data_IF_509413517306
#
_entry.id   IF_509413517306
#
_cell.length_a   1.000
_cell.length_b   1.000
_cell.length_c   1.000
_cell.angle_alpha   90.00
_cell.angle_beta   90.00
_cell.angle_gamma   90.00
#
_symmetry.space_group_name_H-M   'P 1'
#
loop_
_entity.id
_entity.type
_entity.pdbx_description
1 polymer ?
#
# COMPACT_ATOMS: atom_id res chain seq x y z
N UNK A 1 15.23 40.53 10.81
CA UNK A 1 15.52 39.18 10.70
C UNK A 1 14.40 37.90 10.79
N UNK A 2 12.86 38.54 11.64
CA UNK A 2 11.84 37.75 11.87
C UNK A 2 11.14 37.25 11.29
N UNK A 3 10.45 37.89 10.60
CA UNK A 3 9.30 37.66 9.73
C UNK A 3 9.40 36.29 8.83
N UNK A 4 10.62 36.40 8.28
CA UNK A 4 11.02 35.53 7.24
C UNK A 4 11.06 33.66 8.13
N UNK A 5 11.78 34.01 9.17
CA UNK A 5 11.77 32.66 10.49
C UNK A 5 10.49 32.44 10.40
N UNK A 6 9.38 33.35 10.80
CA UNK A 6 7.80 33.21 10.88
C UNK A 6 7.30 32.41 9.96
N UNK A 7 7.61 32.91 8.95
CA UNK A 7 6.60 32.63 7.45
C UNK A 7 7.43 31.04 6.67
N UNK A 8 8.31 30.97 6.87
CA UNK A 8 9.38 29.53 7.05
C UNK A 8 8.77 28.38 7.84
N UNK A 9 8.08 28.62 9.00
CA UNK A 9 7.87 27.89 9.83
C UNK A 9 6.59 27.19 9.84
N UNK A 10 5.61 28.38 9.99
CA UNK A 10 3.89 28.24 9.24
C UNK A 10 4.08 27.36 7.95
N UNK A 11 4.80 27.47 7.13
CA UNK A 11 5.06 26.60 6.04
C UNK A 11 5.07 25.45 5.97
N UNK A 12 6.23 25.08 7.15
CA UNK A 12 6.29 23.41 7.17
C UNK A 12 5.51 22.60 8.14
N UNK A 13 4.88 23.41 9.19
CA UNK A 13 3.72 23.30 10.19
C UNK A 13 2.65 22.84 9.00
N UNK A 14 2.53 23.61 8.22
CA UNK A 14 1.24 22.95 7.03
C UNK A 14 1.66 21.62 6.35
N UNK A 15 2.32 21.86 5.90
CA UNK A 15 2.97 20.41 4.88
C UNK A 15 3.00 19.32 5.95
N UNK A 16 3.79 19.22 7.49
CA UNK A 16 3.43 18.34 8.30
C UNK A 16 2.08 18.13 8.30
N UNK A 17 1.05 18.83 8.76
CA UNK A 17 -0.68 18.77 8.95
C UNK A 17 -1.02 18.26 7.43
N UNK A 18 -0.85 18.27 6.33
CA UNK A 18 -1.26 18.25 5.55
C UNK A 18 -1.20 16.84 5.33
N UNK A 19 0.38 16.21 5.12
CA UNK A 19 0.88 14.71 5.28
C UNK A 19 0.53 14.02 6.41
N UNK A 20 -0.14 14.56 7.45
CA UNK A 20 -0.97 13.77 8.63
C UNK A 20 -2.36 13.35 8.35
N UNK A 21 -2.84 14.20 7.53
CA UNK A 21 -3.85 14.21 7.14
C UNK A 21 -4.12 12.97 6.10
N UNK A 22 -2.99 13.28 5.23
CA UNK A 22 -3.31 12.21 4.16
C UNK A 22 -2.84 10.62 4.69
N UNK A 23 -2.14 10.67 5.80
CA UNK A 23 -1.81 9.83 5.99
C UNK A 23 -3.14 8.56 6.61
N UNK A 24 -4.09 9.62 7.82
CA UNK A 24 -5.25 9.38 8.36
C UNK A 24 -6.08 8.92 7.45
N UNK A 25 -6.45 9.60 6.05
CA UNK A 25 -7.25 9.25 4.72
C UNK A 25 -6.76 7.51 4.57
N UNK A 26 -5.18 7.59 3.86
CA UNK A 26 -5.09 6.02 3.85
C UNK A 26 -5.35 5.12 4.75
N UNK A 27 -4.82 4.86 6.17
CA UNK A 27 -5.31 4.31 7.29
C UNK A 27 -7.02 3.74 6.49
N UNK A 28 -8.35 4.78 6.88
CA UNK A 28 -9.54 4.72 6.45
C UNK A 28 -9.47 3.90 5.33
N UNK A 29 -8.79 4.21 4.07
CA UNK A 29 -9.01 3.27 2.96
C UNK A 29 -8.48 2.17 3.35
N UNK A 30 -7.69 1.74 3.44
CA UNK A 30 -6.73 0.49 4.12
C UNK A 30 -7.86 -0.02 5.10
N UNK A 31 -8.48 0.06 6.12
CA UNK A 31 -9.77 -0.27 6.61
C UNK A 31 -10.94 -0.90 5.56
N UNK A 32 -11.45 0.04 4.99
CA UNK A 32 -12.54 -0.02 4.24
C UNK A 32 -12.06 -1.60 3.56
N UNK A 33 -11.01 -1.28 2.69
CA UNK A 33 -10.24 -2.22 1.74
C UNK A 33 -10.27 -3.50 2.98
N UNK A 34 -9.88 -3.36 3.96
CA UNK A 34 -10.21 -4.91 4.92
C UNK A 34 -11.01 -5.24 5.05
N UNK A 35 -12.50 -4.48 5.24
CA UNK A 35 -14.11 -4.77 5.53
C UNK A 35 -14.41 -5.43 4.25
N UNK A 36 -13.99 -4.61 2.78
CA UNK A 36 -14.53 -5.48 1.80
C UNK A 36 -14.35 -6.29 1.57
N UNK A 37 -13.08 -6.65 1.37
CA UNK A 37 -12.15 -7.99 1.15
C UNK A 37 -12.31 -9.27 2.20
N UNK A 38 -12.80 -8.89 3.37
CA UNK A 38 -12.95 -10.03 4.54
C UNK A 38 -14.24 -9.52 5.50
N UNK A 39 -15.50 -9.39 5.18
CA UNK A 39 -16.70 -9.06 6.39
C UNK A 39 -16.69 -9.78 7.38
N UNK A 40 -15.80 -10.49 7.77
CA UNK A 40 -16.06 -11.44 8.82
C UNK A 40 -15.12 -12.16 9.59
N UNK A 41 -13.92 -12.00 9.15
CA UNK A 41 -12.67 -12.05 9.68
C UNK A 41 -11.95 -11.19 11.03
N UNK A 42 -11.12 -11.43 11.73
CA UNK A 42 -10.68 -10.69 12.73
C UNK A 42 -9.70 -9.60 12.85
N UNK A 43 -10.13 -8.48 12.40
CA UNK A 43 -9.28 -7.43 11.09
C UNK A 43 -8.21 -7.02 11.52
N UNK A 44 -7.59 -7.44 12.92
CA UNK A 44 -6.33 -7.29 13.85
C UNK A 44 -5.17 -8.19 13.56
N UNK A 45 -5.32 -9.65 13.00
CA UNK A 45 -4.34 -10.69 12.54
C UNK A 45 -3.20 -10.13 11.58
N UNK A 46 -2.31 -10.29 12.08
CA UNK A 46 -1.31 -9.90 11.04
C UNK A 46 -0.77 -10.64 9.81
N UNK A 47 -1.26 -12.28 10.11
CA UNK A 47 -0.78 -12.99 9.11
C UNK A 47 -2.15 -12.87 8.29
N UNK A 48 -3.01 -12.16 8.63
CA UNK A 48 -4.01 -12.08 7.60
C UNK A 48 -3.41 -10.84 6.82
N UNK A 49 -3.46 -9.74 7.83
CA UNK A 49 -3.15 -8.23 6.72
C UNK A 49 -1.94 -8.90 5.72
N UNK A 50 -1.15 -9.53 6.25
CA UNK A 50 0.59 -10.11 5.14
C UNK A 50 -0.65 -10.83 3.86
N UNK A 51 -1.60 -11.20 4.29
CA UNK A 51 -2.73 -11.98 2.95
C UNK A 51 -3.12 -11.15 2.06
N UNK A 52 -3.37 -9.93 2.31
CA UNK A 52 -4.10 -8.69 1.41
C UNK A 52 -3.03 -7.83 0.96
N UNK A 53 -1.81 -8.04 1.44
CA UNK A 53 -0.94 -7.59 0.45
C UNK A 53 -0.83 -8.59 -0.91
N UNK A 54 -1.42 -9.20 -1.56
CA UNK A 54 -2.00 -10.19 -2.83
C UNK A 54 -2.29 -8.63 -3.89
N UNK A 55 -2.99 -7.43 -3.13
CA UNK A 55 -4.03 -6.92 -3.77
C UNK A 55 -3.24 -5.42 -4.18
N UNK A 56 -3.20 -5.30 -5.45
CA UNK A 56 -2.24 -3.99 -5.59
C UNK A 56 -2.84 -3.07 -4.92
N UNK A 57 -4.01 -2.37 -4.81
CA UNK A 57 -4.84 -1.54 -3.97
C UNK A 57 -4.23 -1.51 -2.64
N UNK A 58 -3.76 -2.72 -1.95
CA UNK A 58 -3.37 -2.64 -0.31
C UNK A 58 -1.61 -2.24 -1.08
N UNK A 59 -1.41 -2.72 -1.74
CA UNK A 59 0.39 -2.73 -1.47
C UNK A 59 0.43 -0.92 -1.72
N UNK A 60 0.12 -0.33 -2.79
CA UNK A 60 0.00 0.92 -3.19
C UNK A 60 -0.29 1.96 -1.82
N UNK A 61 -1.25 1.16 -1.03
CA UNK A 61 -2.16 2.46 0.42
C UNK A 61 -0.74 2.20 0.39
N UNK A 62 -0.46 1.06 1.63
CA UNK A 62 0.89 0.97 2.37
C UNK A 62 1.90 1.54 1.74
N UNK A 63 2.57 1.91 0.53
CA UNK A 63 3.52 2.26 0.06
C UNK A 63 3.25 3.48 0.12
N UNK A 64 2.22 4.68 -0.31
CA UNK A 64 2.08 5.64 0.41
C UNK A 64 2.10 6.14 1.45
N UNK A 65 1.43 5.02 2.84
CA UNK A 65 1.61 5.47 3.73
C UNK A 65 3.27 5.31 4.69
N UNK A 66 3.85 4.58 4.06
CA UNK A 66 5.73 4.33 4.38
C UNK A 66 6.12 5.64 3.93
N UNK A 67 5.90 5.97 2.63
CA UNK A 67 5.98 7.57 2.04
C UNK A 67 5.56 8.59 2.90
N UNK A 68 4.52 8.99 3.20
CA UNK A 68 4.38 9.98 3.77
C UNK A 68 4.96 10.38 5.63
N UNK A 69 5.05 8.88 6.14
CA UNK A 69 5.94 9.02 6.97
C UNK A 69 7.12 9.34 7.46
N UNK A 70 7.59 8.71 6.17
CA UNK A 70 9.08 9.13 6.00
C UNK A 70 10.07 10.31 5.46
N UNK A 71 9.01 10.66 4.58
CA UNK A 71 9.73 11.89 3.76
C UNK A 71 10.22 12.93 5.07
N UNK A 72 9.02 13.28 6.00
CA UNK A 72 9.02 14.19 6.94
C UNK A 72 10.13 14.12 7.72
N UNK A 73 10.19 13.37 8.31
CA UNK A 73 11.55 13.16 9.11
C UNK A 73 13.37 13.35 8.25
N UNK A 74 12.98 12.48 7.04
CA UNK A 74 14.39 12.70 6.16
C UNK A 74 14.61 13.95 5.31
N UNK A 75 13.24 14.82 5.61
CA UNK A 75 13.03 16.28 5.15
C UNK A 75 13.77 17.19 6.59
N UNK A 76 13.11 17.11 7.32
CA UNK A 76 14.11 17.43 8.60
C UNK A 76 15.43 17.40 9.01
N UNK A 77 16.02 16.20 8.43
CA UNK A 77 17.23 16.05 8.76
C UNK A 77 18.20 15.89 7.28
N UNK A 78 17.39 17.04 7.01
CA UNK A 78 18.46 17.34 5.37
C UNK A 78 18.70 16.71 4.74
N UNK A 79 17.92 15.27 4.45
CA UNK A 79 18.25 14.13 3.54
C UNK A 79 17.16 14.13 2.47
N UNK A 80 17.76 15.13 1.56
CA UNK A 80 16.68 15.63 0.09
C UNK A 80 16.82 14.96 -0.80
N UNK A 81 18.18 14.30 -1.02
CA UNK A 81 18.35 13.05 -2.08
C UNK A 81 17.51 11.80 -1.52
N UNK A 82 17.28 11.12 -0.15
CA UNK A 82 16.75 10.24 -0.09
C UNK A 82 15.11 10.18 0.22
N UNK A 83 14.87 11.53 0.20
CA UNK A 83 13.69 11.82 0.06
C UNK A 83 13.01 11.73 -1.41
N UNK A 84 14.05 12.49 -1.97
CA UNK A 84 13.57 12.21 -3.64
C UNK A 84 13.45 11.26 -4.24
N UNK A 85 14.39 10.11 -4.17
CA UNK A 85 14.25 8.59 -4.25
C UNK A 85 13.12 8.34 -3.96
N UNK A 86 12.77 8.18 -2.88
CA UNK A 86 11.26 7.31 -2.20
C UNK A 86 9.87 8.55 -2.97
N UNK A 87 10.76 9.72 -3.56
CA UNK A 87 9.16 10.69 -4.09
C UNK A 87 8.79 9.74 -5.29
N UNK A 88 10.32 9.77 -6.29
CA UNK A 88 10.46 8.90 -7.11
C UNK A 88 10.08 7.61 -7.46
N UNK A 89 10.15 6.64 -6.17
CA UNK A 89 9.66 5.18 -6.06
C UNK A 89 7.73 5.24 -6.24
N UNK A 90 7.73 5.97 -4.80
CA UNK A 90 6.03 6.04 -5.19
C UNK A 90 5.25 6.55 -5.85
N UNK A 91 5.94 7.89 -6.73
CA UNK A 91 5.33 8.33 -7.79
C UNK A 91 5.21 7.37 -9.19
N UNK A 92 6.27 6.80 -9.54
CA UNK A 92 6.71 5.71 -10.51
C UNK A 92 5.59 4.59 -10.31
N UNK A 93 5.39 4.13 -8.89
CA UNK A 93 4.88 3.15 -8.82
C UNK A 93 3.09 3.46 -8.73
N UNK A 94 2.57 4.30 -8.20
CA UNK A 94 1.13 4.55 -8.13
C UNK A 94 0.87 4.95 -9.72
N UNK A 95 1.57 5.74 -10.25
CA UNK A 95 1.23 6.04 -11.92
C UNK A 95 1.63 4.47 -12.58
N UNK A 96 2.50 3.78 -12.45
CA UNK A 96 1.97 2.46 -12.96
C UNK A 96 0.72 1.75 -12.66
N UNK A 97 0.66 1.69 -11.28
CA UNK A 97 -0.37 1.18 -10.90
C UNK A 97 -1.76 1.60 -11.01
N UNK A 98 -1.88 3.05 -11.99
CA UNK A 98 -2.70 3.64 -12.41
C UNK A 98 -3.19 3.04 -13.50
N UNK A 99 -2.33 3.72 -14.25
CA UNK A 99 -2.44 3.16 -15.81
C UNK A 99 -2.66 1.59 -16.43
N UNK A 100 -2.03 0.80 -15.87
CA UNK A 100 -2.18 -0.57 -15.56
C UNK A 100 -3.87 -0.67 -15.21
N UNK A 101 -4.35 -0.08 -14.20
CA UNK A 101 -5.95 -0.21 -13.68
C UNK A 101 -6.90 0.01 -14.73
N UNK A 102 -6.46 1.56 -15.64
CA UNK A 102 -7.49 2.26 -16.17
C UNK A 102 -6.86 1.54 -17.80
N UNK A 103 -6.14 1.11 -18.01
CA UNK A 103 -6.05 0.18 -19.22
C UNK A 103 -7.04 -0.84 -19.28
N UNK A 104 -7.02 -1.54 -18.11
CA UNK A 104 -7.88 -2.93 -18.07
C UNK A 104 -9.12 -2.58 -17.83
N UNK A 105 -9.10 -1.18 -17.36
CA UNK A 105 -11.04 -1.28 -17.16
C UNK A 105 -11.48 -0.63 -18.54
N UNK A 106 -10.95 0.03 -18.96
CA UNK A 106 -11.01 0.58 -20.64
C UNK A 106 -10.96 -0.76 -21.93
N UNK A 107 -10.05 -1.75 -21.22
CA UNK A 107 -10.10 -3.04 -22.44
C UNK A 107 -11.45 -3.98 -22.00
N UNK A 108 -11.20 -4.16 -21.13
CA UNK A 108 -12.63 -5.51 -20.11
C UNK A 108 -13.10 -5.06 -18.86
N UNK A 109 -14.08 -4.12 -18.64
CA UNK A 109 -14.23 -3.97 -17.41
C UNK A 109 -14.18 -4.96 -16.40
N UNK A 110 -15.21 -6.88 -16.98
CA UNK A 110 -15.22 -7.71 -16.21
C UNK A 110 -14.11 -8.73 -15.84
N UNK A 111 -13.13 -7.87 -16.31
CA UNK A 111 -11.74 -8.32 -15.75
C UNK A 111 -11.29 -7.73 -14.18
N UNK A 112 -12.22 -7.04 -14.17
CA UNK A 112 -11.53 -6.31 -12.62
C UNK A 112 -12.65 -7.12 -11.75
N UNK A 113 -14.26 -6.64 -12.00
CA UNK A 113 -15.27 -7.06 -11.80
C UNK A 113 -15.46 -8.22 -11.09
N UNK A 114 -15.20 -9.62 -12.29
CA UNK A 114 -15.43 -10.88 -12.27
C UNK A 114 -13.86 -11.46 -11.19
N UNK A 115 -13.54 -10.64 -10.60
CA UNK A 115 -12.53 -11.41 -10.02
C UNK A 115 -13.13 -11.71 -8.73
N UNK A 116 -12.94 -13.13 -7.99
CA UNK A 116 -14.24 -14.15 -7.27
C UNK A 116 -13.71 -12.95 -5.48
N UNK A 117 -12.04 -12.87 -5.48
CA UNK A 117 -11.90 -11.93 -4.42
C UNK A 117 -12.22 -10.54 -4.37
N UNK A 118 -12.52 -9.98 -5.32
CA UNK A 118 -12.87 -8.64 -5.48
C UNK A 118 -14.24 -8.15 -5.67
N UNK A 119 -15.23 -9.22 -5.70
CA UNK A 119 -16.90 -9.37 -5.78
C UNK A 119 -17.63 -7.92 -4.96
N UNK A 120 -16.62 -7.98 -3.77
CA UNK A 120 -17.96 -6.89 -2.47
C UNK A 120 -16.89 -5.98 -2.69
N UNK A 121 -16.21 -5.60 -3.45
CA UNK A 121 -15.39 -4.87 -3.74
C UNK A 121 -16.42 -3.21 -4.39
N UNK A 122 -16.48 -2.26 -4.11
CA UNK A 122 -17.52 -1.16 -5.04
C UNK A 122 -16.39 -0.72 -5.79
N UNK A 123 -16.81 -0.90 -7.28
CA UNK A 123 -16.28 -0.58 -8.39
C UNK A 123 -15.08 1.35 -8.52
N UNK A 124 -16.56 1.98 -7.69
CA UNK A 124 -15.85 3.72 -7.27
C UNK A 124 -14.96 3.65 -6.62
N UNK A 125 -14.42 2.11 -5.59
CA UNK A 125 -13.84 2.30 -4.59
C UNK A 125 -12.39 2.08 -5.05
N UNK A 126 -12.79 1.34 -6.02
CA UNK A 126 -11.41 0.64 -6.55
C UNK A 126 -11.07 1.72 -7.89
N UNK A 127 -12.01 2.44 -8.87
CA UNK A 127 -11.46 3.72 -8.95
C UNK A 127 -10.70 4.36 -8.08
N UNK A 128 -11.40 5.21 -7.28
CA UNK A 128 -10.61 6.09 -6.29
C UNK A 128 -9.28 5.99 -5.84
N UNK A 129 -9.14 4.33 -5.72
CA UNK A 129 -7.73 4.06 -4.91
C UNK A 129 -6.98 3.81 -5.92
N UNK A 130 -7.13 3.66 -7.12
CA UNK A 130 -5.72 4.11 -8.13
C UNK A 130 -5.66 5.12 -9.27
N UNK A 131 -6.89 6.34 -8.84
CA UNK A 131 -6.59 7.34 -9.23
C UNK A 131 -5.97 8.60 -8.21
N UNK A 132 -6.72 8.48 -6.58
CA UNK A 132 -5.99 9.20 -5.76
C UNK A 132 -4.55 9.57 -5.49
N UNK A 133 -3.77 8.55 -5.19
CA UNK A 133 -2.26 8.35 -5.00
C UNK A 133 -1.70 9.40 -6.03
N UNK A 134 -1.53 9.27 -7.14
CA UNK A 134 -0.78 9.61 -7.96
C UNK A 134 -1.15 11.18 -8.40
N UNK A 135 -2.43 11.57 -7.59
CA UNK A 135 -2.64 13.40 -7.82
C UNK A 135 -2.70 13.85 -6.13
N UNK A 136 -2.49 12.66 -4.99
CA UNK A 136 -1.70 13.63 -3.75
C UNK A 136 -0.39 13.48 -4.00
N UNK A 137 0.54 12.44 -4.90
CA UNK A 137 1.65 13.01 -4.84
C UNK A 137 2.35 14.22 -5.72
N UNK A 138 1.50 14.53 -6.95
CA UNK A 138 1.68 15.36 -7.68
C UNK A 138 1.67 16.58 -6.45
N UNK A 139 0.47 16.73 -5.22
CA UNK A 139 0.69 17.85 -4.93
C UNK A 139 1.36 17.99 -3.85
N UNK A 140 1.99 16.89 -3.48
CA UNK A 140 2.94 17.15 -2.95
C UNK A 140 4.23 16.83 -3.07
N UNK A 141 4.81 16.84 -4.46
CA UNK A 141 5.99 17.63 -5.10
C UNK A 141 5.77 18.78 -5.64
N UNK A 142 4.76 19.23 -5.80
CA UNK A 142 4.22 21.40 -5.95
C UNK A 142 4.40 21.58 -4.51
N UNK A 143 4.13 21.03 -3.46
CA UNK A 143 4.25 21.55 -2.11
C UNK A 143 5.80 21.58 -1.65
N UNK A 144 6.31 19.95 -1.98
CA UNK A 144 7.78 19.61 -1.36
C UNK A 144 8.63 19.91 -2.15
N UNK A 145 8.68 20.61 -3.33
CA UNK A 145 10.30 20.20 -4.37
C UNK A 145 10.94 19.11 -4.10
N UNK A 146 10.70 17.77 -4.31
CA UNK A 146 11.60 16.40 -4.09
C UNK A 146 12.98 17.30 -4.99
N UNK A 147 14.14 16.76 -5.01
CA UNK A 147 15.07 17.33 -5.10
C UNK A 147 15.50 15.78 -6.52
N UNK A 148 15.49 16.68 -7.69
CA UNK A 148 15.47 15.36 -8.93
C UNK A 148 16.86 14.55 -8.83
N UNK A 149 16.57 13.50 -9.02
CA UNK A 149 17.37 12.05 -8.65
C UNK A 149 17.30 11.15 -9.98
N UNK A 150 18.57 10.86 -9.74
CA UNK A 150 18.81 9.58 -11.19
C UNK A 150 17.95 9.09 -11.18
N UNK A 151 17.09 8.60 -12.61
CA UNK A 151 16.03 7.71 -12.78
C UNK A 151 16.71 6.38 -12.74
N UNK A 152 18.02 6.00 -13.33
CA UNK A 152 18.30 4.98 -13.34
C UNK A 152 18.90 4.10 -11.98
N UNK A 153 19.21 5.47 -11.06
CA UNK A 153 19.30 4.80 -9.69
C UNK A 153 18.01 3.90 -9.22
N UNK A 154 17.23 5.30 -9.66
CA UNK A 154 15.42 4.49 -8.99
C UNK A 154 15.49 3.05 -9.75
N UNK A 155 15.31 3.19 -10.91
CA UNK A 155 15.03 1.84 -11.41
C UNK A 155 15.39 0.76 -11.07
N UNK A 156 16.93 0.78 -10.42
CA UNK A 156 17.53 0.08 -9.82
C UNK A 156 16.71 -0.12 -8.03
N UNK A 157 16.50 1.01 -7.63
CA UNK A 157 15.73 0.27 -6.11
C UNK A 157 14.26 -0.75 -6.66
N UNK A 158 13.41 0.44 -7.84
CA UNK A 158 12.56 -0.27 -7.95
C UNK A 158 12.13 -2.04 -8.37
N UNK A 159 13.02 -2.16 -9.42
CA UNK A 159 13.71 -3.39 -9.29
C UNK A 159 13.93 -4.31 -8.51
N UNK A 160 14.93 -4.29 -7.79
CA UNK A 160 15.38 -4.66 -5.87
C UNK A 160 14.23 -5.11 -5.42
N UNK A 161 13.47 -4.17 -5.06
CA UNK A 161 11.73 -3.88 -4.49
C UNK A 161 11.02 -4.96 -5.17
N UNK A 162 10.73 -5.09 -6.55
CA UNK A 162 10.39 -6.16 -7.46
C UNK A 162 10.09 -7.53 -7.04
N UNK A 163 11.72 -7.71 -7.23
CA UNK A 163 12.60 -8.75 -6.89
C UNK A 163 12.38 -9.55 -5.21
N UNK A 164 12.60 -8.09 -4.38
CA UNK A 164 12.06 -8.99 -3.16
C UNK A 164 10.53 -9.05 -2.65
N UNK A 165 9.88 -8.09 -3.27
CA UNK A 165 8.32 -8.65 -3.28
C UNK A 165 8.29 -10.15 -3.71
N UNK A 166 8.60 -10.51 -5.31
CA UNK A 166 8.53 -11.99 -5.63
C UNK A 166 9.16 -13.09 -4.70
N UNK A 167 9.84 -12.41 -4.41
CA UNK A 167 10.30 -13.58 -3.03
C UNK A 167 10.10 -13.65 -2.18
N UNK A 168 9.10 -12.51 -1.44
CA UNK A 168 8.23 -12.49 -0.64
C UNK A 168 7.20 -13.06 -0.95
N UNK A 169 6.37 -13.17 -2.07
CA UNK A 169 5.61 -13.94 -2.30
C UNK A 169 5.11 -15.40 -2.66
N UNK A 170 6.61 -15.58 -2.79
CA UNK A 170 6.89 -17.24 -3.35
C UNK A 170 6.98 -17.33 -1.96
N UNK A 171 7.59 -17.45 -1.06
CA UNK A 171 8.07 -17.50 0.29
C UNK A 171 6.62 -17.55 1.48
N UNK A 172 5.50 -16.69 1.02
CA UNK A 172 4.45 -16.70 1.33
C UNK A 172 3.77 -17.89 1.13
N UNK A 173 3.05 -18.48 -0.17
CA UNK A 173 2.75 -19.81 -0.51
C UNK A 173 3.03 -20.75 -0.04
N UNK A 174 4.74 -21.20 0.12
CA UNK A 174 5.03 -22.18 1.18
C UNK A 174 4.28 -21.93 2.43
N UNK A 175 4.17 -20.71 3.26
CA UNK A 175 3.62 -20.30 4.82
C UNK A 175 2.54 -21.08 4.73
N UNK A 176 1.79 -20.11 3.61
CA UNK A 176 0.02 -21.23 3.34
C UNK A 176 0.00 -22.75 3.64
N UNK A 177 0.73 -22.77 2.28
CA UNK A 177 0.85 -24.33 2.74
C UNK A 177 0.95 -25.11 3.54
N UNK A 178 1.96 -24.71 4.60
CA UNK A 178 1.95 -25.22 6.37
C UNK A 178 1.36 -25.02 6.82
N UNK A 179 0.22 -23.82 6.75
CA UNK A 179 -0.41 -23.85 7.80
C UNK A 179 -1.82 -24.29 7.15
N UNK A 180 -2.41 -24.00 5.85
CA UNK A 180 -3.62 -25.52 5.91
C UNK A 180 -3.42 -26.38 5.71
N UNK A 181 -2.12 -27.37 5.82
CA UNK A 181 -2.04 -28.42 6.37
C UNK A 181 -1.51 -28.55 7.54
N UNK A 182 -1.51 -27.78 8.68
CA UNK A 182 -1.66 -27.58 10.46
C UNK A 182 -2.74 -27.30 10.95
N UNK A 183 -3.83 -26.66 9.93
CA UNK A 183 -5.27 -26.55 10.05
C UNK A 183 -5.98 -27.60 9.39
N UNK A 184 -6.05 -28.50 8.58
CA UNK A 184 -6.40 -29.77 8.19
C UNK A 184 -6.00 -30.82 9.21
N UNK A 185 -4.63 -31.01 10.00
CA UNK A 185 -4.29 -31.90 11.01
C UNK A 185 -4.75 -31.71 12.30
N UNK A 186 -5.26 -30.58 12.58
CA UNK A 186 -5.95 -30.02 13.75
C UNK A 186 -7.76 -30.80 13.41
N UNK A 187 -8.18 -30.06 12.45
CA UNK A 187 -9.66 -30.89 11.90
C UNK A 187 -9.53 -32.16 12.17
N UNK A 188 -8.51 -32.89 11.67
CA UNK A 188 -8.79 -34.39 11.40
C UNK A 188 -8.56 -34.90 12.85
N UNK A 189 -7.66 -34.77 13.66
CA UNK A 189 -7.55 -35.30 14.95
C UNK A 189 -8.63 -34.59 16.27
N UNK A 190 -9.19 -33.63 16.01
CA UNK A 190 -10.98 -33.43 16.58
C UNK A 190 -11.68 -34.09 15.98
N UNK A 191 -11.89 -34.65 14.70
CA UNK A 191 -13.21 -35.43 14.23
C UNK A 191 -12.64 -37.35 14.90
N UNK A 192 -11.24 -37.50 15.28
CA UNK A 192 -11.21 -38.82 15.53
C UNK A 192 -11.19 -38.59 17.10
N UNK A 193 -11.14 -37.77 17.89
CA UNK A 193 -11.85 -38.13 19.09
C UNK A 193 -12.83 -37.80 19.34
N UNK A 194 -13.84 -36.92 18.36
CA UNK A 194 -15.65 -37.41 18.43
C UNK A 194 -15.44 -38.96 18.47
N UNK A 195 -15.02 -39.47 17.54
CA UNK A 195 -15.05 -41.17 16.86
C UNK A 195 -14.64 -41.72 17.62
N UNK A 196 -13.86 -41.06 18.72
CA UNK A 196 -13.64 -42.82 19.88
C UNK A 196 -14.72 -42.13 21.31
N UNK A 197 -15.29 -41.37 21.47
CA UNK A 197 -16.15 -41.17 22.59
C UNK A 197 -17.89 -41.60 22.29
N UNK A 198 -18.08 -42.16 21.19
CA UNK A 198 -19.35 -42.30 20.74
C UNK A 198 -19.90 -44.27 21.27
#
# INVERSE_FOLDING_TARGET
>A
MSRNLVRMKLTIDYIIVYRLTIIIIYCIALYFCCKYFFPNDNLLDPIQMLCKLKYFTAITAMLNILYFMTVTPLKLFKQDALSGYQFLIAFSFNMTMMLIYWSIFFYDTKMITDIEDLKNMPLWYNNISHLFPPIILIIDAYLSHPKIVSLQKTLLIVCSIGMIYNVFMKSRKVLLDKHSRFTSSTLRDKHKSKCIVA
#
